data_IF_043413966005
#
_entry.id   IF_043413966005
#
_cell.length_a   1.000
_cell.length_b   1.000
_cell.length_c   1.000
_cell.angle_alpha   90.00
_cell.angle_beta   90.00
_cell.angle_gamma   90.00
#
_symmetry.space_group_name_H-M   'P 1'
#
loop_
_entity.id
_entity.type
_entity.pdbx_description
1 polymer ?
#
# COMPACT_ATOMS: atom_id res chain seq x y z
N UNK A 1 -3.63 -34.68 26.58
CA UNK A 1 -3.76 -33.80 25.34
C UNK A 1 -4.13 -32.86 25.71
N UNK A 2 -3.61 -31.94 26.26
CA UNK A 2 -4.14 -31.09 26.78
C UNK A 2 -4.62 -29.46 25.53
N UNK A 3 -5.55 -29.35 25.36
CA UNK A 3 -5.74 -28.07 25.02
C UNK A 3 -4.99 -26.98 24.76
N UNK A 4 -5.08 -26.16 23.96
CA UNK A 4 -4.06 -25.42 23.60
C UNK A 4 -5.18 -23.62 23.58
N UNK A 5 -5.47 -22.82 24.37
CA UNK A 5 -6.63 -22.32 24.28
C UNK A 5 -5.78 -21.14 24.09
N UNK A 6 -6.17 -20.95 22.35
CA UNK A 6 -5.85 -19.27 21.86
C UNK A 6 -6.60 -18.54 22.47
N UNK A 7 -5.57 -17.21 22.70
CA UNK A 7 -6.81 -16.27 23.54
C UNK A 7 -7.18 -15.91 22.30
N UNK A 8 -8.26 -15.92 21.80
CA UNK A 8 -8.95 -14.94 20.88
C UNK A 8 -8.68 -13.57 21.04
N UNK A 9 -7.98 -12.87 20.04
CA UNK A 9 -7.93 -11.34 20.20
C UNK A 9 -8.99 -10.43 20.17
N UNK A 10 -8.71 -8.99 20.85
CA UNK A 10 -9.52 -7.99 20.59
C UNK A 10 -10.31 -8.48 19.17
N UNK A 11 -11.32 -7.74 19.05
CA UNK A 11 -12.32 -8.56 17.68
C UNK A 11 -11.84 -7.21 16.94
N UNK A 12 -11.43 -7.41 15.30
CA UNK A 12 -10.79 -6.13 14.50
C UNK A 12 -12.11 -5.38 14.47
N UNK A 13 -11.80 -3.79 14.54
CA UNK A 13 -13.06 -2.89 14.44
C UNK A 13 -13.37 -2.51 15.80
N UNK A 14 -13.54 -3.17 17.10
CA UNK A 14 -13.77 -2.79 18.24
C UNK A 14 -13.03 -1.37 18.87
N UNK A 15 -14.24 -0.41 18.93
CA UNK A 15 -13.70 0.87 19.17
C UNK A 15 -12.70 0.76 20.92
N UNK A 16 -11.32 1.39 20.68
CA UNK A 16 -10.98 1.18 22.16
C UNK A 16 -11.57 2.82 22.93
N UNK A 17 -11.77 2.96 23.62
CA UNK A 17 -12.20 4.08 24.26
C UNK A 17 -11.01 4.97 24.42
N UNK A 18 -10.22 5.02 25.39
CA UNK A 18 -8.99 5.42 25.55
C UNK A 18 -8.63 5.54 24.34
N UNK A 19 -8.35 4.74 23.08
CA UNK A 19 -7.27 5.57 22.19
C UNK A 19 -8.12 6.27 20.91
N UNK A 20 -9.88 6.53 21.30
CA UNK A 20 -11.14 7.38 20.35
C UNK A 20 -10.37 8.89 21.48
N UNK A 21 -10.80 8.56 22.70
CA UNK A 21 -10.40 10.09 23.64
C UNK A 21 -9.14 10.57 23.26
N UNK A 22 -8.19 9.73 23.08
CA UNK A 22 -6.62 10.38 23.24
C UNK A 22 -7.02 10.88 21.37
N UNK A 23 -7.41 10.61 20.37
CA UNK A 23 -7.09 10.79 19.34
C UNK A 23 -8.43 12.44 18.84
N UNK A 24 -9.76 12.17 19.39
CA UNK A 24 -9.85 13.47 19.85
C UNK A 24 -9.44 14.64 19.99
N UNK A 25 -8.79 14.07 21.35
CA UNK A 25 -8.10 15.49 21.70
C UNK A 25 -6.99 15.89 21.00
N UNK A 26 -5.66 15.22 20.25
CA UNK A 26 -5.06 14.95 19.33
C UNK A 26 -5.57 16.00 18.04
N UNK A 27 -7.16 15.79 17.80
CA UNK A 27 -7.38 16.43 16.48
C UNK A 27 -7.83 17.78 16.87
N UNK A 28 -8.21 18.43 18.06
CA UNK A 28 -8.60 19.53 18.28
C UNK A 28 -7.05 20.60 18.51
N UNK A 29 -5.88 19.60 18.77
CA UNK A 29 -4.91 20.38 18.60
C UNK A 29 -4.47 20.92 16.86
N UNK A 30 -5.19 20.47 15.93
CA UNK A 30 -4.85 20.60 14.82
C UNK A 30 -4.41 22.13 14.24
N UNK A 31 -4.98 22.97 14.30
CA UNK A 31 -4.63 24.17 14.56
C UNK A 31 -3.52 24.62 14.87
N UNK A 32 -3.67 24.86 16.50
CA UNK A 32 -2.11 25.04 16.91
C UNK A 32 -1.05 24.41 16.46
N UNK A 33 -1.11 23.31 16.32
CA UNK A 33 0.37 22.53 15.82
C UNK A 33 0.49 23.36 14.06
N UNK A 34 -0.57 23.47 13.11
CA UNK A 34 -0.30 24.17 11.94
C UNK A 34 0.85 25.60 12.16
N UNK A 35 -0.24 26.44 12.86
CA UNK A 35 0.35 27.54 13.29
C UNK A 35 1.86 27.34 13.42
N UNK A 36 1.85 26.35 14.63
CA UNK A 36 3.90 26.20 15.44
C UNK A 36 4.39 25.47 14.23
N UNK A 37 3.92 25.01 13.43
CA UNK A 37 4.83 24.43 11.83
C UNK A 37 5.47 25.38 11.17
N UNK A 38 4.34 26.27 10.88
CA UNK A 38 4.33 28.01 10.02
C UNK A 38 6.00 28.56 10.17
N UNK A 39 5.24 28.83 11.84
CA UNK A 39 6.33 29.60 12.73
C UNK A 39 7.92 28.85 12.65
N UNK A 40 7.79 27.87 12.84
CA UNK A 40 9.10 27.03 12.76
C UNK A 40 9.56 27.04 11.14
N UNK A 41 8.87 26.56 10.36
CA UNK A 41 9.19 26.78 8.97
C UNK A 41 9.50 27.74 8.76
N UNK A 42 9.23 29.47 9.56
CA UNK A 42 9.78 30.71 9.22
C UNK A 42 11.30 31.43 9.48
N UNK A 43 10.94 30.61 10.98
CA UNK A 43 12.20 30.58 11.60
C UNK A 43 13.87 30.69 11.38
N UNK A 44 14.50 31.66 10.83
CA UNK A 44 15.68 31.64 9.95
C UNK A 44 17.03 30.79 10.93
N UNK A 45 16.60 30.81 12.69
CA UNK A 45 17.57 30.37 13.40
C UNK A 45 17.61 28.60 13.68
N UNK A 46 16.28 28.38 13.28
CA UNK A 46 15.79 27.04 12.91
C UNK A 46 16.93 26.26 11.81
N UNK A 47 17.29 24.83 12.07
CA UNK A 47 18.11 24.21 11.32
C UNK A 47 17.21 24.25 9.80
N UNK A 48 17.93 24.13 8.46
CA UNK A 48 17.47 24.56 7.49
C UNK A 48 16.35 22.67 7.42
N UNK A 49 17.04 21.44 7.79
CA UNK A 49 16.20 20.48 7.69
C UNK A 49 15.04 20.37 8.37
N UNK A 50 14.57 21.27 9.86
CA UNK A 50 13.53 21.51 10.56
C UNK A 50 12.83 22.38 9.87
N UNK A 51 13.27 23.30 8.75
CA UNK A 51 11.96 24.29 8.20
C UNK A 51 11.46 23.46 7.08
N UNK A 52 12.80 22.93 6.25
CA UNK A 52 12.27 22.20 5.16
C UNK A 52 11.09 21.18 5.45
N UNK A 53 11.09 20.19 6.41
CA UNK A 53 10.02 19.40 6.93
C UNK A 53 8.68 19.80 7.80
N UNK A 54 9.30 21.13 8.37
CA UNK A 54 7.76 22.03 8.63
C UNK A 54 7.16 22.52 7.18
N UNK A 55 8.40 23.06 5.91
CA UNK A 55 6.85 23.10 4.58
C UNK A 55 6.35 22.14 4.19
N UNK A 56 7.02 21.03 3.69
CA UNK A 56 7.00 19.97 3.69
C UNK A 56 5.36 19.30 4.36
N UNK A 57 5.23 19.06 5.59
CA UNK A 57 4.16 19.11 6.30
C UNK A 57 3.29 19.69 6.27
N UNK A 58 3.27 20.72 5.64
CA UNK A 58 2.20 21.84 5.82
C UNK A 58 1.23 21.33 4.17
N UNK A 59 2.47 21.58 3.30
CA UNK A 59 2.16 21.14 2.01
C UNK A 59 1.14 19.86 1.69
N UNK A 60 1.35 18.96 1.99
CA UNK A 60 1.01 17.65 2.29
C UNK A 60 -0.13 17.43 2.79
N UNK A 61 -0.71 18.63 3.65
CA UNK A 61 -2.12 18.92 4.27
C UNK A 61 -2.56 19.78 3.44
N UNK A 62 -2.11 20.44 2.58
CA UNK A 62 -2.74 21.15 1.59
C UNK A 62 -3.44 20.54 0.31
N UNK A 63 -2.69 20.03 -0.09
CA UNK A 63 -2.48 19.58 -1.39
C UNK A 63 -2.28 17.88 -1.46
N UNK A 64 -2.25 17.15 -0.69
CA UNK A 64 -2.28 15.85 -0.63
C UNK A 64 -1.02 15.38 -0.35
N UNK A 65 -0.52 14.23 -0.36
CA UNK A 65 0.93 13.68 -0.93
C UNK A 65 0.74 13.06 -2.43
N UNK A 66 1.83 13.21 -3.38
CA UNK A 66 1.93 12.45 -4.30
C UNK A 66 1.56 10.85 -4.58
N UNK A 67 1.18 10.46 -5.34
CA UNK A 67 0.40 9.28 -5.41
C UNK A 67 1.65 8.54 -5.62
N UNK A 68 1.60 7.79 -4.36
CA UNK A 68 2.42 6.36 -4.18
C UNK A 68 2.72 5.43 -5.20
N UNK A 69 2.91 4.88 -5.80
CA UNK A 69 2.59 3.44 -6.66
C UNK A 69 3.35 2.39 -5.71
N UNK A 70 2.53 1.79 -5.55
CA UNK A 70 2.74 0.58 -4.68
C UNK A 70 3.42 -0.91 -5.65
N UNK A 71 4.12 -1.71 -5.70
CA UNK A 71 4.29 -2.74 -6.62
C UNK A 71 4.49 -3.68 -5.56
N UNK A 72 3.22 -4.55 -5.36
CA UNK A 72 3.34 -5.61 -4.53
C UNK A 72 3.88 -6.92 -5.23
N UNK A 73 4.85 -7.35 -5.13
CA UNK A 73 5.34 -8.37 -5.54
C UNK A 73 4.86 -9.56 -4.38
N UNK A 74 3.62 -10.06 -5.16
CA UNK A 74 2.79 -11.20 -4.69
C UNK A 74 3.65 -12.86 -4.75
N UNK A 75 4.41 -13.49 -4.06
CA UNK A 75 4.72 -14.60 -4.01
C UNK A 75 3.10 -15.75 -4.12
N UNK A 76 3.18 -16.13 -5.03
CA UNK A 76 1.48 -16.77 -5.54
C UNK A 76 2.09 -18.40 -5.64
N UNK A 77 2.40 -19.27 -4.59
CA UNK A 77 2.53 -20.34 -4.89
C UNK A 77 1.38 -20.68 -5.77
N UNK A 78 1.77 -21.57 -6.43
CA UNK A 78 0.43 -22.01 -7.63
C UNK A 78 -0.17 -23.18 -6.52
N UNK A 79 0.25 -24.12 -5.51
CA UNK A 79 -1.02 -24.38 -4.92
C UNK A 79 -1.68 -23.94 -3.71
N UNK A 80 -1.38 -22.48 -3.77
CA UNK A 80 -2.71 -22.04 -3.35
C UNK A 80 -3.40 -21.21 -4.22
N UNK A 81 -3.59 -20.95 -5.42
CA UNK A 81 -4.49 -20.77 -6.51
C UNK A 81 -5.64 -21.68 -6.68
N UNK A 82 -7.13 -21.30 -6.19
CA UNK A 82 -7.96 -22.20 -6.99
C UNK A 82 -8.32 -22.66 -8.63
N UNK A 83 -8.60 -23.67 -9.28
CA UNK A 83 -8.69 -24.12 -10.76
C UNK A 83 -9.17 -22.64 -11.70
N UNK A 84 -9.90 -22.19 -11.35
CA UNK A 84 -10.58 -20.75 -11.73
C UNK A 84 -9.42 -19.49 -12.03
N UNK A 85 -8.42 -19.65 -11.06
CA UNK A 85 -7.67 -18.49 -10.79
C UNK A 85 -6.02 -18.64 -11.99
N UNK A 86 -6.09 -20.40 -11.53
CA UNK A 86 -4.76 -21.29 -12.30
C UNK A 86 -5.16 -20.87 -14.34
N UNK A 87 -6.46 -20.96 -14.41
CA UNK A 87 -6.90 -21.07 -15.64
C UNK A 87 -7.14 -19.41 -16.27
N UNK A 88 -7.07 -18.17 -15.61
CA UNK A 88 -7.14 -17.17 -15.86
C UNK A 88 -5.80 -16.73 -16.57
N UNK A 89 -4.66 -17.42 -14.70
CA UNK A 89 -3.41 -16.66 -15.34
C UNK A 89 -2.88 -17.39 -16.67
N UNK A 90 -3.02 -18.56 -16.80
CA UNK A 90 -3.00 -19.31 -18.13
C UNK A 90 -3.38 -18.40 -19.58
N UNK A 91 -4.50 -18.13 -19.40
CA UNK A 91 -5.12 -17.42 -21.03
C UNK A 91 -4.36 -16.37 -20.86
N UNK A 92 -4.32 -15.41 -19.50
CA UNK A 92 -3.64 -13.97 -19.99
C UNK A 92 -2.18 -14.28 -20.38
N UNK A 93 -1.72 -15.38 -19.97
CA UNK A 93 0.16 -15.51 -20.26
C UNK A 93 -0.11 -15.81 -22.01
N UNK A 94 -0.93 -16.66 -22.55
CA UNK A 94 -0.86 -17.13 -23.77
C UNK A 94 -1.87 -15.68 -24.60
N UNK A 95 -2.10 -14.51 -23.78
CA UNK A 95 -2.54 -13.78 -24.72
C UNK A 95 -1.53 -12.41 -24.61
N UNK A 96 -0.76 -12.57 -23.69
CA UNK A 96 0.60 -11.42 -23.84
C UNK A 96 1.47 -12.19 -24.84
N UNK A 97 1.90 -13.42 -24.75
CA UNK A 97 2.33 -13.94 -25.93
C UNK A 97 1.65 -13.34 -27.55
N UNK A 98 2.14 -12.47 -28.18
CA UNK A 98 1.73 -11.91 -29.57
C UNK A 98 2.05 -13.24 -30.57
N UNK A 99 1.54 -12.82 -31.92
CA UNK A 99 0.97 -14.29 -32.83
C UNK A 99 1.98 -14.28 -33.58
N UNK A 100 3.27 -15.22 -32.93
CA UNK A 100 4.12 -15.06 -33.63
C UNK A 100 4.90 -16.98 -33.64
N UNK A 101 3.84 -18.02 -33.43
CA UNK A 101 3.72 -19.07 -33.64
C UNK A 101 2.30 -19.46 -34.66
N UNK A 102 2.62 -18.82 -35.80
CA UNK A 102 1.87 -19.17 -36.93
C UNK A 102 2.57 -19.34 -38.16
N UNK A 103 3.97 -19.90 -38.18
CA UNK A 103 4.26 -20.16 -39.30
C UNK A 103 5.58 -20.92 -39.02
N UNK A 104 5.14 -22.55 -39.57
CA UNK A 104 6.51 -23.81 -39.09
C UNK A 104 5.98 -25.25 -39.25
N UNK A 105 4.36 -25.24 -38.97
CA UNK A 105 3.93 -26.50 -39.58
C UNK A 105 3.72 -26.59 -41.10
N UNK A 106 5.30 -26.27 -41.90
CA UNK A 106 5.58 -26.72 -43.18
C UNK A 106 5.75 -28.15 -43.57
N UNK A 107 4.80 -28.75 -43.09
CA UNK A 107 4.46 -30.10 -44.32
C UNK A 107 5.52 -30.54 -44.88
N UNK A 108 6.30 -31.90 -44.22
CA UNK A 108 7.13 -32.50 -44.78
C UNK A 108 6.84 -33.09 -44.94
N UNK A 109 6.24 -33.35 -46.17
CA UNK A 109 5.96 -34.57 -47.25
C UNK A 109 7.19 -35.20 -46.89
N UNK A 110 7.03 -36.71 -47.25
CA UNK A 110 7.70 -38.07 -46.62
C UNK A 110 7.83 -38.57 -48.46
N UNK A 111 8.80 -38.61 -49.03
CA UNK A 111 8.89 -39.19 -49.90
C UNK A 111 10.16 -40.31 -50.03
#
# INVERSE_FOLDING_TARGET
MSAVETKRGRPPGARNRTTFDVKMLSQAYTIEAVDSLVEMARDVNQPGSVRVSAWSIVLDRGWGRPMQTVTAAVDVRVANLSDSELRASIASMLNQAGPELMLEAKIIDPE
#
